data_IF_551296520872
#
_entry.id   IF_551296520872
#
_cell.length_a   1.000
_cell.length_b   1.000
_cell.length_c   1.000
_cell.angle_alpha   90.00
_cell.angle_beta   90.00
_cell.angle_gamma   90.00
#
_symmetry.space_group_name_H-M   'P 1'
#
loop_
_entity.id
_entity.type
_entity.pdbx_description
1 polymer ?
#
# COMPACT_ATOMS: atom_id res chain seq x y z
N UNK A 1 -2.66 -37.08 -21.19
CA UNK A 1 -3.64 -37.08 -19.73
C UNK A 1 -5.01 -37.50 -19.60
N UNK A 2 -5.37 -38.54 -20.46
CA UNK A 2 -6.25 -39.65 -20.38
C UNK A 2 -5.90 -40.75 -19.87
N UNK A 3 -6.02 -41.29 -18.40
CA UNK A 3 -6.07 -42.67 -18.40
C UNK A 3 -6.63 -43.56 -18.97
N UNK A 4 -6.12 -45.28 -19.22
CA UNK A 4 -6.34 -46.46 -19.92
C UNK A 4 -8.35 -46.25 -20.02
N UNK A 5 -8.71 -46.02 -18.36
CA UNK A 5 -9.87 -46.38 -18.15
C UNK A 5 -11.04 -45.37 -18.75
N UNK A 6 -10.44 -44.08 -18.97
CA UNK A 6 -11.31 -42.65 -19.56
C UNK A 6 -11.66 -43.21 -20.91
N UNK A 7 -9.94 -43.72 -21.74
CA UNK A 7 -10.02 -44.14 -22.68
C UNK A 7 -11.39 -45.38 -23.31
N UNK A 8 -11.09 -46.10 -22.44
CA UNK A 8 -12.48 -47.69 -22.68
C UNK A 8 -13.64 -46.94 -22.20
N UNK A 9 -14.14 -46.01 -21.05
CA UNK A 9 -15.44 -45.83 -20.56
C UNK A 9 -16.13 -44.83 -21.64
N UNK A 10 -15.57 -43.96 -22.56
CA UNK A 10 -16.11 -42.78 -23.09
C UNK A 10 -16.87 -41.53 -22.38
N UNK A 11 -16.05 -41.34 -21.36
CA UNK A 11 -17.00 -40.91 -20.23
C UNK A 11 -16.90 -39.88 -20.71
N UNK A 12 -17.72 -38.31 -21.13
CA UNK A 12 -17.74 -37.35 -21.56
C UNK A 12 -18.29 -36.23 -20.35
N UNK A 13 -17.69 -35.91 -19.66
CA UNK A 13 -18.18 -34.93 -18.73
C UNK A 13 -18.24 -33.54 -19.49
N UNK A 14 -19.60 -32.81 -19.92
CA UNK A 14 -20.11 -31.56 -19.99
C UNK A 14 -19.90 -30.49 -18.67
N UNK A 15 -19.06 -29.47 -19.20
CA UNK A 15 -18.92 -28.64 -18.43
C UNK A 15 -19.76 -27.33 -18.71
N UNK A 16 -20.97 -27.31 -17.64
CA UNK A 16 -22.23 -26.52 -18.23
C UNK A 16 -21.89 -25.38 -17.24
N UNK A 17 -21.80 -24.02 -17.63
CA UNK A 17 -22.59 -22.63 -16.83
C UNK A 17 -21.29 -22.69 -15.66
N UNK A 18 -19.63 -22.80 -15.83
CA UNK A 18 -19.08 -22.47 -14.64
C UNK A 18 -19.02 -24.20 -13.44
N UNK A 19 -20.25 -24.82 -13.69
CA UNK A 19 -19.85 -25.76 -12.37
C UNK A 19 -18.81 -27.27 -12.69
N UNK A 20 -17.73 -27.02 -12.46
CA UNK A 20 -16.60 -28.13 -12.66
C UNK A 20 -17.02 -28.98 -11.50
N UNK A 21 -17.64 -29.48 -10.81
CA UNK A 21 -17.56 -30.08 -9.58
C UNK A 21 -17.36 -31.78 -9.85
N UNK A 22 -18.36 -32.27 -10.99
CA UNK A 22 -18.20 -33.70 -11.37
C UNK A 22 -16.89 -33.39 -12.48
N UNK A 23 -16.59 -32.75 -13.29
CA UNK A 23 -15.22 -32.77 -13.33
C UNK A 23 -13.68 -32.70 -12.96
N UNK A 24 -14.12 -31.99 -11.61
CA UNK A 24 -13.00 -31.93 -10.38
C UNK A 24 -13.34 -33.44 -9.41
N UNK A 25 -14.14 -33.89 -9.38
CA UNK A 25 -14.60 -35.39 -8.89
C UNK A 25 -13.79 -36.09 -9.59
N UNK A 26 -14.48 -36.52 -10.47
CA UNK A 26 -13.58 -37.55 -11.25
C UNK A 26 -12.23 -37.47 -11.65
N UNK A 27 -11.74 -36.30 -11.65
CA UNK A 27 -10.24 -35.73 -11.66
C UNK A 27 -9.73 -36.43 -10.39
N UNK A 28 -9.97 -36.47 -8.74
CA UNK A 28 -9.55 -36.35 -8.29
C UNK A 28 -9.79 -38.10 -7.79
N UNK A 29 -10.55 -38.57 -8.55
CA UNK A 29 -10.94 -40.09 -7.83
C UNK A 29 -10.43 -40.99 -8.84
N UNK A 30 -10.58 -40.76 -10.20
CA UNK A 30 -9.88 -41.78 -11.15
C UNK A 30 -8.59 -41.51 -11.51
N UNK A 31 -7.78 -39.79 -11.70
CA UNK A 31 -6.71 -39.60 -11.81
C UNK A 31 -5.92 -38.97 -10.46
N UNK A 32 -6.45 -39.32 -9.07
CA UNK A 32 -5.69 -38.38 -8.42
C UNK A 32 -4.80 -37.37 -8.17
N UNK A 33 -5.82 -36.24 -9.48
CA UNK A 33 -5.75 -34.64 -9.48
C UNK A 33 -6.25 -34.09 -8.55
N UNK A 34 -6.08 -33.81 -7.69
CA UNK A 34 -6.06 -33.13 -6.72
C UNK A 34 -6.18 -31.16 -7.11
N UNK A 35 -6.61 -30.21 -6.42
CA UNK A 35 -6.74 -29.10 -6.89
C UNK A 35 -5.90 -28.24 -6.04
N UNK A 36 -4.85 -27.27 -6.02
CA UNK A 36 -4.17 -26.93 -4.74
C UNK A 36 -5.21 -25.80 -4.48
N UNK A 37 -6.25 -25.24 -4.78
CA UNK A 37 -7.48 -24.94 -4.04
C UNK A 37 -7.54 -25.67 -3.02
N UNK A 38 -7.75 -27.10 -3.33
CA UNK A 38 -8.49 -28.16 -2.53
C UNK A 38 -8.25 -28.74 -1.34
N UNK A 39 -6.10 -28.53 -1.53
CA UNK A 39 -5.52 -28.68 -0.49
C UNK A 39 -5.51 -27.70 0.29
N UNK A 40 -5.35 -26.25 0.05
CA UNK A 40 -5.37 -25.19 1.05
C UNK A 40 -6.61 -25.38 1.81
N UNK A 41 -7.88 -25.59 1.01
CA UNK A 41 -9.13 -25.77 1.92
C UNK A 41 -9.47 -26.86 2.99
N UNK A 42 -8.33 -27.79 2.15
CA UNK A 42 -8.60 -29.07 3.22
C UNK A 42 -7.64 -28.73 4.58
N UNK A 43 -6.17 -28.13 4.08
CA UNK A 43 -5.51 -27.78 4.89
C UNK A 43 -6.09 -26.86 6.07
N UNK A 44 -7.00 -25.83 5.76
CA UNK A 44 -7.41 -24.67 6.62
C UNK A 44 -8.67 -25.50 7.37
N UNK A 45 -9.76 -26.77 7.17
CA UNK A 45 -10.25 -27.16 7.83
C UNK A 45 -9.26 -27.80 9.02
N UNK A 46 -8.80 -28.84 8.70
CA UNK A 46 -7.98 -28.90 10.06
C UNK A 46 -7.69 -28.34 10.40
N UNK A 47 -6.88 -27.09 10.40
CA UNK A 47 -6.26 -25.89 11.37
C UNK A 47 -7.49 -25.69 12.20
N UNK A 48 -8.63 -25.35 11.50
CA UNK A 48 -10.34 -24.92 12.15
C UNK A 48 -10.28 -25.81 13.05
N UNK A 49 -10.25 -27.12 12.73
CA UNK A 49 -10.93 -28.26 13.55
C UNK A 49 -9.40 -28.54 14.55
N UNK A 50 -8.67 -28.30 14.87
CA UNK A 50 -7.82 -28.53 15.89
C UNK A 50 -8.07 -27.28 16.62
N UNK A 51 -8.28 -25.85 16.51
CA UNK A 51 -8.75 -24.90 16.78
C UNK A 51 -10.05 -24.82 18.22
N UNK A 52 -11.08 -25.45 16.78
CA UNK A 52 -12.45 -25.70 18.06
C UNK A 52 -11.80 -26.92 18.87
N UNK A 53 -11.41 -27.93 19.01
CA UNK A 53 -11.13 -28.46 19.77
C UNK A 53 -9.77 -28.62 21.11
N UNK A 54 -9.06 -27.74 20.58
CA UNK A 54 -7.96 -26.60 21.90
C UNK A 54 -9.37 -25.83 22.69
N UNK A 55 -10.01 -25.18 21.82
CA UNK A 55 -11.15 -24.29 22.80
C UNK A 55 -12.06 -24.68 23.40
N UNK A 56 -12.25 -25.98 23.11
CA UNK A 56 -13.28 -26.77 24.05
C UNK A 56 -12.96 -28.11 24.97
N UNK A 57 -11.66 -28.26 24.55
CA UNK A 57 -10.68 -28.75 26.25
C UNK A 57 -10.15 -27.53 26.83
N UNK A 58 -10.03 -26.68 26.91
CA UNK A 58 -10.00 -25.31 27.60
C UNK A 58 -11.42 -25.19 28.22
N UNK A 59 -12.48 -25.20 27.66
CA UNK A 59 -13.76 -24.62 28.39
C UNK A 59 -13.82 -25.75 28.89
N UNK A 60 -13.28 -27.28 29.22
CA UNK A 60 -13.85 -28.43 29.47
C UNK A 60 -13.37 -28.04 31.31
N UNK A 61 -11.88 -27.27 31.32
CA UNK A 61 -10.90 -27.19 32.75
C UNK A 61 -10.78 -26.13 33.10
N UNK A 62 -11.11 -25.14 32.50
CA UNK A 62 -11.14 -23.74 33.14
C UNK A 62 -11.89 -22.69 33.07
N UNK A 63 -12.22 -22.34 31.87
CA UNK A 63 -13.37 -21.31 31.88
C UNK A 63 -15.16 -22.08 31.44
N UNK A 64 -15.75 -20.76 31.50
CA UNK A 64 -17.12 -20.66 31.21
C UNK A 64 -17.13 -20.90 29.46
N UNK A 65 -18.34 -21.42 28.83
CA UNK A 65 -18.33 -21.53 27.67
C UNK A 65 -19.38 -20.44 27.13
N UNK A 66 -20.07 -19.46 28.09
CA UNK A 66 -20.20 -18.04 28.49
C UNK A 66 -19.23 -17.62 27.90
N UNK A 67 -17.94 -17.65 28.40
CA UNK A 67 -16.99 -16.44 28.49
C UNK A 67 -16.16 -16.34 26.75
N UNK A 68 -16.38 -18.01 26.33
CA UNK A 68 -15.34 -17.92 25.22
C UNK A 68 -16.02 -17.14 24.34
N UNK A 69 -17.47 -17.37 24.35
CA UNK A 69 -18.72 -16.93 23.38
C UNK A 69 -18.73 -15.20 23.39
N UNK A 70 -18.55 -14.89 24.18
CA UNK A 70 -18.11 -13.19 24.29
C UNK A 70 -16.85 -12.79 23.75
N UNK A 71 -15.82 -13.71 23.98
CA UNK A 71 -14.35 -13.53 23.22
C UNK A 71 -14.58 -13.28 21.69
N UNK A 72 -15.40 -14.41 21.42
CA UNK A 72 -15.45 -15.09 19.78
C UNK A 72 -16.38 -14.18 18.91
N UNK A 73 -17.64 -13.58 19.74
CA UNK A 73 -18.32 -12.50 19.45
C UNK A 73 -17.27 -11.06 19.67
N UNK A 74 -16.26 -11.03 20.28
CA UNK A 74 -15.37 -9.69 20.54
C UNK A 74 -14.63 -10.01 19.14
N UNK A 75 -13.96 -10.81 18.62
CA UNK A 75 -13.43 -11.38 17.96
C UNK A 75 -13.78 -10.99 16.27
N UNK A 76 -15.23 -11.37 16.33
CA UNK A 76 -16.28 -11.39 14.89
C UNK A 76 -15.97 -9.79 14.84
N UNK A 77 -16.40 -9.12 15.91
CA UNK A 77 -16.55 -7.75 16.09
C UNK A 77 -15.23 -6.93 15.51
N UNK A 78 -14.13 -7.27 16.10
CA UNK A 78 -12.64 -6.78 15.51
C UNK A 78 -12.35 -7.19 13.88
N UNK A 79 -12.05 -8.32 13.72
CA UNK A 79 -12.10 -9.02 12.56
C UNK A 79 -13.01 -8.73 10.99
N UNK A 80 -14.21 -8.14 11.76
CA UNK A 80 -14.88 -7.84 10.31
C UNK A 80 -15.18 -6.23 10.59
N UNK A 81 -14.92 -5.61 11.22
CA UNK A 81 -14.76 -4.22 11.97
C UNK A 81 -16.85 -3.94 12.07
N UNK A 82 -16.71 -4.92 12.94
CA UNK A 82 -18.63 -4.22 12.92
C UNK A 82 -18.66 -3.73 14.35
N UNK A 83 -20.14 -3.22 14.50
CA UNK A 83 -20.18 -1.96 15.53
C UNK A 83 -20.31 -2.62 16.77
N UNK A 84 -19.75 -1.97 17.74
CA UNK A 84 -19.99 -2.46 19.37
C UNK A 84 -21.39 -3.19 19.47
N UNK A 85 -22.13 -2.28 19.20
CA UNK A 85 -23.70 -3.00 19.46
C UNK A 85 -24.02 -4.22 18.53
N UNK A 86 -23.59 -4.27 17.89
CA UNK A 86 -24.15 -5.49 17.01
C UNK A 86 -24.53 -6.80 17.57
N UNK A 87 -24.15 -7.07 18.93
CA UNK A 87 -24.87 -7.98 20.02
C UNK A 87 -26.05 -8.12 20.23
N UNK A 88 -26.25 -6.11 20.27
CA UNK A 88 -27.86 -5.51 20.92
C UNK A 88 -29.17 -5.31 19.71
N UNK A 89 -28.47 -5.74 18.70
CA UNK A 89 -29.90 -6.14 17.33
C UNK A 89 -30.30 -7.06 17.46
N UNK A 90 -31.61 -7.28 16.91
CA UNK A 90 -32.66 -7.93 17.61
C UNK A 90 -32.66 -9.36 17.04
N UNK A 91 -31.60 -9.40 15.62
CA UNK A 91 -31.49 -10.49 14.58
C UNK A 91 -30.34 -11.34 15.65
N UNK A 92 -29.43 -10.08 16.13
CA UNK A 92 -28.65 -11.59 16.92
C UNK A 92 -29.03 -12.07 18.06
N UNK A 93 -30.28 -10.91 18.77
CA UNK A 93 -30.44 -11.57 20.17
C UNK A 93 -31.59 -12.81 19.89
N UNK A 94 -32.38 -13.18 19.19
CA UNK A 94 -33.30 -14.02 18.40
C UNK A 94 -32.27 -14.83 17.62
N UNK A 95 -31.34 -14.85 17.30
CA UNK A 95 -30.33 -15.99 16.87
C UNK A 95 -29.43 -16.60 18.18
N UNK A 96 -28.97 -15.53 18.92
CA UNK A 96 -28.70 -15.93 20.20
C UNK A 96 -29.67 -17.24 20.68
N UNK A 97 -30.74 -16.67 21.23
CA UNK A 97 -32.11 -17.74 21.93
C UNK A 97 -32.09 -18.66 21.32
N UNK A 98 -32.06 -18.81 19.62
CA UNK A 98 -32.37 -19.83 19.33
C UNK A 98 -31.44 -21.06 18.93
N UNK A 99 -30.08 -20.76 18.62
CA UNK A 99 -29.35 -21.11 18.50
C UNK A 99 -27.89 -21.73 19.13
N UNK A 100 -27.89 -20.49 20.41
CA UNK A 100 -27.08 -20.76 21.30
C UNK A 100 -27.03 -21.43 22.38
N UNK A 101 -26.63 -22.66 22.86
CA UNK A 101 -27.50 -23.71 24.24
C UNK A 101 -27.18 -22.53 25.19
N UNK A 102 -27.98 -22.46 26.57
CA UNK A 102 -28.19 -21.30 27.88
C UNK A 102 -26.78 -21.40 28.30
N UNK A 103 -26.14 -22.76 28.39
CA UNK A 103 -24.77 -22.65 29.31
C UNK A 103 -24.34 -21.87 28.87
N UNK A 104 -24.08 -21.47 27.37
CA UNK A 104 -23.34 -20.91 27.07
C UNK A 104 -23.67 -19.30 26.28
N UNK A 105 -25.04 -18.95 26.61
CA UNK A 105 -25.47 -17.39 26.13
C UNK A 105 -24.54 -16.77 27.03
N UNK A 106 -24.40 -15.78 26.14
CA UNK A 106 -23.30 -14.62 26.76
C UNK A 106 -23.99 -13.47 26.94
N UNK A 107 -23.80 -12.45 27.16
CA UNK A 107 -24.21 -10.64 27.35
C UNK A 107 -23.32 -10.49 26.45
N UNK A 108 -23.72 -10.08 25.17
CA UNK A 108 -23.25 -9.42 23.90
C UNK A 108 -23.77 -8.16 24.00
N UNK A 109 -23.11 -6.94 24.21
CA UNK A 109 -23.58 -5.53 24.07
C UNK A 109 -22.02 -4.49 23.97
N UNK A 110 -22.63 -3.53 23.70
CA UNK A 110 -21.32 -2.48 23.54
C UNK A 110 -20.34 -3.03 24.70
N UNK A 111 -20.52 -2.41 26.26
CA UNK A 111 -20.00 -2.75 26.95
C UNK A 111 -19.15 -3.86 27.34
N UNK A 112 -20.28 -4.80 27.34
CA UNK A 112 -19.40 -6.23 27.26
C UNK A 112 -17.95 -6.45 26.25
N UNK A 113 -18.46 -5.53 25.22
CA UNK A 113 -17.75 -6.36 23.55
C UNK A 113 -16.35 -4.92 24.21
N UNK A 114 -16.47 -3.57 24.96
CA UNK A 114 -15.37 -3.31 24.88
C UNK A 114 -15.01 -3.29 26.27
N UNK A 115 -15.25 -3.93 26.99
CA UNK A 115 -14.47 -4.50 28.13
C UNK A 115 -13.58 -5.88 27.48
N UNK A 116 -14.34 -6.51 26.85
CA UNK A 116 -13.02 -7.67 26.09
C UNK A 116 -12.13 -7.35 25.17
N UNK A 117 -12.96 -6.17 24.15
CA UNK A 117 -11.54 -5.52 23.62
C UNK A 117 -10.09 -5.43 24.48
N UNK A 118 -10.47 -4.61 25.37
CA UNK A 118 -9.44 -4.22 26.41
C UNK A 118 -8.68 -5.74 27.23
N UNK A 119 -9.62 -6.52 27.27
CA UNK A 119 -8.90 -7.51 27.68
C UNK A 119 -8.01 -8.56 27.01
N UNK A 120 -8.69 -8.65 25.96
CA UNK A 120 -7.90 -9.72 24.68
C UNK A 120 -6.62 -8.97 23.89
N UNK A 121 -6.75 -6.99 23.76
CA UNK A 121 -5.63 -6.39 23.83
C UNK A 121 -4.33 -6.34 25.51
N UNK A 122 -4.71 -6.47 26.28
CA UNK A 122 -3.88 -6.74 27.93
C UNK A 122 -3.17 -7.83 27.64
N UNK A 123 -3.90 -9.28 27.12
CA UNK A 123 -3.49 -10.47 27.05
C UNK A 123 -2.33 -10.95 25.78
N UNK A 124 -2.69 -10.63 24.55
CA UNK A 124 -2.21 -10.76 23.46
C UNK A 124 -0.92 -9.57 23.88
N UNK A 125 -0.59 -8.29 24.59
CA UNK A 125 0.35 -7.56 25.05
C UNK A 125 1.20 -8.49 25.86
N UNK A 126 0.83 -8.62 26.55
CA UNK A 126 1.81 -9.61 27.81
C UNK A 126 2.22 -10.80 26.86
N UNK A 127 1.23 -11.56 25.99
CA UNK A 127 1.93 -12.58 24.87
C UNK A 127 2.88 -11.86 24.30
N UNK A 128 2.81 -10.81 23.68
CA UNK A 128 3.56 -10.11 22.52
C UNK A 128 5.18 -9.72 23.48
N UNK A 129 4.94 -9.34 24.62
CA UNK A 129 6.27 -8.59 25.16
C UNK A 129 7.18 -9.84 25.64
N UNK A 130 6.37 -11.30 26.36
CA UNK A 130 7.10 -12.35 26.63
C UNK A 130 7.77 -13.31 24.95
N UNK A 131 7.20 -12.87 23.70
CA UNK A 131 7.74 -13.30 22.75
C UNK A 131 8.67 -12.45 22.05
N UNK A 132 8.75 -11.23 22.50
CA UNK A 132 10.16 -10.21 21.97
C UNK A 132 10.95 -10.89 22.89
N UNK A 133 10.92 -10.72 24.33
CA UNK A 133 11.88 -10.73 24.99
C UNK A 133 12.83 -12.63 24.69
N UNK A 134 11.75 -13.55 24.51
CA UNK A 134 12.38 -15.07 24.12
C UNK A 134 13.38 -15.10 22.70
N UNK A 135 12.59 -13.90 22.06
CA UNK A 135 13.25 -14.12 20.87
C UNK A 135 15.12 -12.31 20.57
N UNK A 136 15.11 -12.04 21.67
CA UNK A 136 16.06 -10.92 21.91
C UNK A 136 17.33 -11.86 22.21
N UNK A 137 18.63 -11.26 21.67
CA UNK A 137 19.69 -11.50 21.79
C UNK A 137 20.50 -10.45 22.97
N UNK A 138 20.35 -11.13 24.09
CA UNK A 138 20.79 -10.50 25.63
C UNK A 138 22.18 -9.65 25.00
N UNK A 139 22.41 -8.40 25.47
CA UNK A 139 23.36 -7.31 25.23
C UNK A 139 23.80 -6.89 23.66
N UNK A 140 22.70 -7.27 22.85
CA UNK A 140 22.80 -7.67 21.17
C UNK A 140 21.47 -6.37 20.92
N UNK A 141 21.93 -5.41 20.23
CA UNK A 141 20.87 -4.66 19.31
C UNK A 141 20.52 -5.23 18.70
N UNK A 142 19.36 -5.87 18.43
CA UNK A 142 18.60 -6.67 17.31
C UNK A 142 17.37 -6.06 16.91
N UNK A 143 16.98 -5.04 17.80
CA UNK A 143 15.50 -4.69 17.48
C UNK A 143 15.91 -3.57 16.10
N UNK A 144 14.49 -3.31 15.24
CA UNK A 144 14.55 -2.01 14.20
C UNK A 144 13.11 -1.79 14.11
N UNK A 145 12.85 -0.21 14.09
CA UNK A 145 11.77 0.29 14.66
C UNK A 145 11.48 1.66 12.98
N UNK A 146 10.01 0.96 12.90
CA UNK A 146 9.63 2.43 11.40
C UNK A 146 8.91 2.98 12.73
N UNK A 147 8.77 4.26 12.62
CA UNK A 147 8.44 5.83 13.31
C UNK A 147 7.64 6.59 12.22
N UNK A 148 6.44 6.56 11.26
CA UNK A 148 5.63 6.85 10.80
C UNK A 148 4.63 8.04 11.80
N UNK A 149 5.33 9.37 10.62
CA UNK A 149 4.38 10.41 11.31
C UNK A 149 3.20 11.09 9.99
N UNK A 150 2.13 10.94 10.43
CA UNK A 150 1.08 11.18 8.96
C UNK A 150 0.22 12.51 9.94
N UNK A 151 -0.08 13.15 8.91
CA UNK A 151 -1.68 13.86 8.88
C UNK A 151 -2.78 13.25 8.21
N UNK A 152 -3.99 13.12 9.33
CA UNK A 152 -5.12 12.71 8.68
C UNK A 152 -5.48 13.48 7.80
N UNK A 153 -6.24 13.72 6.31
CA UNK A 153 -6.45 14.34 5.84
C UNK A 153 -8.28 15.05 5.43
N UNK A 154 -8.88 14.27 6.52
CA UNK A 154 -10.23 14.64 6.91
C UNK A 154 -10.44 15.57 8.22
N UNK A 155 -9.19 15.27 8.93
CA UNK A 155 -9.74 16.11 10.58
C UNK A 155 -8.23 17.11 10.69
N UNK A 156 -7.30 17.20 10.00
CA UNK A 156 -6.09 17.69 9.65
C UNK A 156 -5.69 16.69 11.19
N UNK A 157 -6.04 15.97 11.99
CA UNK A 157 -5.35 15.22 12.86
C UNK A 157 -3.98 14.82 12.68
N UNK A 158 -3.01 14.84 13.38
CA UNK A 158 -1.37 14.17 13.20
C UNK A 158 -1.31 13.19 13.96
N UNK A 159 -0.69 11.65 13.32
CA UNK A 159 -0.67 10.56 14.08
C UNK A 159 0.76 10.43 14.48
N UNK A 160 0.91 9.58 15.24
CA UNK A 160 2.68 9.08 15.55
C UNK A 160 2.28 7.64 15.64
N UNK A 161 2.68 6.49 14.28
CA UNK A 161 2.49 4.92 14.31
C UNK A 161 4.30 4.58 14.65
N UNK A 162 4.04 3.54 15.62
CA UNK A 162 5.43 2.64 16.27
C UNK A 162 5.19 1.61 15.76
N UNK A 163 6.33 1.33 14.50
CA UNK A 163 5.83 -0.48 14.20
C UNK A 163 7.57 -0.90 15.10
N UNK A 164 7.78 -2.31 15.11
CA UNK A 164 8.85 -3.10 15.82
C UNK A 164 9.19 -4.17 14.82
N UNK A 165 10.26 -4.13 14.05
CA UNK A 165 10.51 -5.58 13.48
C UNK A 165 11.93 -6.12 14.23
N UNK A 166 12.17 -7.45 13.75
CA UNK A 166 12.68 -8.29 14.52
C UNK A 166 13.22 -9.58 13.78
N UNK A 167 13.93 -10.52 13.87
CA UNK A 167 14.22 -11.89 13.20
C UNK A 167 14.15 -12.90 14.81
N UNK A 168 12.97 -13.61 14.43
CA UNK A 168 13.26 -15.13 15.42
C UNK A 168 14.51 -15.65 15.45
N UNK A 169 14.46 -16.89 16.10
CA UNK A 169 15.40 -18.07 16.13
C UNK A 169 14.95 -18.59 14.78
N UNK A 170 13.84 -18.79 14.45
CA UNK A 170 13.68 -19.74 13.18
C UNK A 170 13.66 -18.76 11.69
N UNK A 171 14.65 -17.79 12.03
CA UNK A 171 14.87 -17.18 10.89
C UNK A 171 13.67 -16.45 10.34
N UNK A 172 12.31 -15.91 11.12
CA UNK A 172 11.56 -15.40 10.13
C UNK A 172 10.90 -13.75 10.75
N UNK A 173 11.08 -12.87 9.21
CA UNK A 173 11.16 -11.94 9.78
C UNK A 173 9.68 -11.50 10.41
N UNK A 174 9.36 -11.06 12.04
CA UNK A 174 8.24 -9.96 12.48
C UNK A 174 8.13 -8.79 12.40
N UNK A 175 6.74 -8.05 12.25
CA UNK A 175 6.37 -6.64 12.28
C UNK A 175 5.65 -6.85 13.17
N UNK A 176 5.99 -6.10 13.68
CA UNK A 176 4.53 -5.47 15.15
C UNK A 176 4.00 -4.30 14.88
N UNK A 177 3.08 -3.23 15.30
CA UNK A 177 2.87 -2.42 15.34
C UNK A 177 2.17 -2.42 16.83
N UNK A 178 3.07 -1.70 17.46
CA UNK A 178 3.08 -1.18 18.96
C UNK A 178 1.54 -0.41 19.14
N UNK A 179 1.96 0.64 18.17
CA UNK A 179 0.64 1.79 18.39
C UNK A 179 0.48 2.74 17.61
N UNK A 180 -0.62 3.33 17.60
CA UNK A 180 -0.79 4.63 17.20
C UNK A 180 -1.45 5.51 17.86
N UNK A 181 -0.99 6.70 17.80
CA UNK A 181 -0.95 7.60 18.97
C UNK A 181 -1.62 8.89 18.19
N UNK A 182 -2.90 9.60 18.63
CA UNK A 182 -3.08 10.69 18.25
C UNK A 182 -1.64 11.79 18.89
N UNK A 183 -1.01 12.67 17.96
CA UNK A 183 -0.21 13.36 18.49
C UNK A 183 -0.61 14.90 18.62
N UNK A 184 -0.55 15.04 19.85
CA UNK A 184 -1.83 16.21 19.86
C UNK A 184 -0.70 16.87 21.75
N UNK A 185 0.43 18.00 21.24
CA UNK A 185 1.33 17.69 22.46
C UNK A 185 0.39 19.40 22.91
N UNK A 186 0.93 19.02 24.40
CA UNK A 186 0.20 20.47 25.17
C UNK A 186 0.73 21.53 24.76
N UNK A 187 0.56 22.97 25.20
CA UNK A 187 1.00 24.02 25.09
C UNK A 187 2.41 24.56 25.00
N UNK A 188 3.30 24.45 26.53
CA UNK A 188 3.98 24.79 26.77
C UNK A 188 4.70 23.44 26.42
N UNK A 189 4.75 22.39 25.98
CA UNK A 189 5.44 21.44 25.12
C UNK A 189 5.96 21.78 23.31
N UNK A 190 5.55 23.04 23.19
CA UNK A 190 5.57 23.43 21.80
C UNK A 190 6.79 24.42 21.92
N UNK A 191 7.17 25.03 22.46
CA UNK A 191 7.79 26.02 23.20
C UNK A 191 9.13 25.84 22.53
N UNK A 192 9.34 24.85 22.71
CA UNK A 192 10.98 23.73 22.54
C UNK A 192 10.97 23.14 20.86
N UNK A 193 9.55 22.91 19.97
CA UNK A 193 9.62 22.80 19.03
C UNK A 193 8.77 21.28 19.12
N UNK A 194 8.85 20.49 18.06
CA UNK A 194 7.89 18.85 18.31
C UNK A 194 8.97 17.67 18.84
N UNK A 195 10.66 17.99 18.74
CA UNK A 195 11.28 17.06 19.17
C UNK A 195 11.07 16.21 20.82
N UNK A 196 11.25 17.29 21.27
CA UNK A 196 10.68 16.60 23.16
C UNK A 196 9.69 15.74 23.31
N UNK A 197 7.94 16.23 22.57
CA UNK A 197 7.46 15.57 22.46
C UNK A 197 7.23 14.06 21.60
N UNK A 198 8.01 14.30 20.88
CA UNK A 198 8.14 12.82 20.25
C UNK A 198 9.18 12.08 20.30
N UNK A 199 10.35 12.24 20.65
CA UNK A 199 11.31 11.69 21.86
C UNK A 199 10.39 10.74 22.65
N UNK A 200 9.65 11.70 23.93
CA UNK A 200 8.70 11.23 24.76
C UNK A 200 7.83 9.98 24.78
N UNK A 201 7.02 10.52 23.28
CA UNK A 201 6.08 9.48 23.34
C UNK A 201 6.71 8.39 22.49
N UNK A 202 8.20 8.51 21.83
CA UNK A 202 8.22 6.83 21.39
C UNK A 202 8.47 6.31 22.39
N UNK A 203 9.23 6.75 23.80
CA UNK A 203 9.67 5.93 25.03
C UNK A 203 8.88 5.29 25.46
N UNK A 204 7.83 6.23 26.24
CA UNK A 204 6.33 5.84 26.40
C UNK A 204 5.83 4.72 25.93
N UNK A 205 5.82 4.86 24.43
CA UNK A 205 5.60 3.63 23.98
C UNK A 205 6.58 2.22 24.02
N UNK A 206 7.26 2.55 24.16
CA UNK A 206 8.48 0.99 23.93
C UNK A 206 8.47 0.85 25.42
N UNK A 207 8.19 1.65 26.40
CA UNK A 207 8.04 1.63 27.91
C UNK A 207 6.76 0.25 28.47
N UNK A 208 6.01 1.05 27.55
CA UNK A 208 4.64 0.15 27.27
C UNK A 208 4.57 -1.59 26.81
N UNK A 209 6.03 -2.14 26.18
CA UNK A 209 5.86 -2.66 25.63
C UNK A 209 7.34 -3.56 26.55
N UNK A 210 8.06 -2.96 27.53
CA UNK A 210 9.07 -3.30 28.37
C UNK A 210 10.40 -2.98 27.83
N UNK A 211 10.38 -2.20 26.31
CA UNK A 211 11.41 -2.08 25.61
C UNK A 211 12.09 -0.50 25.80
N UNK A 212 13.25 -0.40 26.01
CA UNK A 212 14.09 1.05 25.67
C UNK A 212 14.54 1.09 24.64
N UNK A 213 15.50 2.47 24.33
CA UNK A 213 16.04 2.82 22.87
C UNK A 213 17.53 1.97 23.26
N UNK A 214 18.04 1.61 23.94
CA UNK A 214 19.33 0.14 24.11
C UNK A 214 18.58 -0.91 23.04
N UNK A 215 17.73 -0.97 22.85
CA UNK A 215 16.90 -2.88 22.71
C UNK A 215 17.43 -2.64 20.77
N UNK A 216 16.86 -1.36 20.58
CA UNK A 216 17.71 -1.13 19.30
C UNK A 216 18.70 -0.70 18.38
N UNK A 217 18.83 -1.02 17.03
CA UNK A 217 20.17 -1.09 16.33
C UNK A 217 19.70 0.28 15.67
N UNK A 218 18.45 0.38 15.13
CA UNK A 218 18.73 1.26 13.87
C UNK A 218 16.46 2.08 13.91
N UNK A 219 16.26 2.76 13.22
CA UNK A 219 15.07 3.58 12.85
C UNK A 219 15.19 4.21 11.15
N UNK A 220 14.08 3.51 11.23
CA UNK A 220 13.84 3.93 9.28
C UNK A 220 12.58 4.89 9.77
N UNK A 221 12.83 6.48 9.17
CA UNK A 221 11.65 7.29 9.62
C UNK A 221 11.24 8.10 7.81
N UNK A 222 10.41 9.22 8.00
CA UNK A 222 10.53 10.12 6.71
C UNK A 222 12.25 10.47 6.83
N UNK A 223 11.95 11.51 5.97
CA UNK A 223 13.59 12.78 6.01
C UNK A 223 13.27 14.00 6.63
N UNK A 224 12.33 14.00 7.40
CA UNK A 224 12.16 15.32 8.07
C UNK A 224 13.27 15.55 9.17
N UNK A 225 13.76 16.83 9.04
CA UNK A 225 15.31 17.36 9.17
C UNK A 225 14.93 17.15 11.25
N UNK A 226 13.72 17.55 12.16
CA UNK A 226 13.25 16.98 13.52
C UNK A 226 13.59 15.58 13.38
N UNK A 227 13.00 15.25 12.57
CA UNK A 227 13.09 13.53 12.78
C UNK A 227 13.96 12.93 12.52
N UNK A 228 15.17 13.57 11.53
CA UNK A 228 16.43 12.52 11.19
C UNK A 228 17.55 13.00 12.60
N UNK A 229 17.57 14.10 12.48
CA UNK A 229 18.17 14.49 14.05
C UNK A 229 17.74 13.50 15.42
N UNK A 230 15.98 13.56 15.86
CA UNK A 230 15.72 12.82 16.73
C UNK A 230 16.11 11.64 16.92
N UNK A 231 16.45 11.03 15.56
CA UNK A 231 16.82 9.46 15.82
C UNK A 231 17.94 9.51 15.76
N UNK A 232 18.91 10.23 15.13
CA UNK A 232 20.22 9.87 15.05
C UNK A 232 21.15 10.62 16.45
N UNK A 233 20.50 11.49 16.58
CA UNK A 233 21.36 12.54 17.57
C UNK A 233 20.45 12.18 19.09
N UNK A 234 19.17 12.29 19.26
CA UNK A 234 18.52 12.02 20.62
C UNK A 234 18.54 10.79 21.02
N UNK A 235 18.68 9.42 19.99
CA UNK A 235 18.13 8.18 20.30
C UNK A 235 19.41 7.55 19.99
N UNK A 236 20.17 8.26 19.48
CA UNK A 236 21.24 7.29 18.96
C UNK A 236 21.40 6.41 18.08
N UNK A 237 20.64 5.80 17.05
CA UNK A 237 20.30 5.02 16.28
C UNK A 237 20.76 5.31 15.24
N UNK A 238 21.27 4.04 14.12
CA UNK A 238 21.52 4.20 13.01
C UNK A 238 20.21 4.21 12.29
N UNK A 239 19.95 5.62 11.59
CA UNK A 239 18.93 5.68 11.07
C UNK A 239 19.31 5.60 9.28
N UNK A 240 17.93 5.27 8.65
CA UNK A 240 17.92 5.01 7.15
C UNK A 240 16.33 5.84 6.78
N UNK A 241 16.74 6.45 6.09
CA UNK A 241 15.64 7.28 5.02
C UNK A 241 15.06 6.15 4.45
N UNK A 242 13.41 6.21 4.92
CA UNK A 242 12.28 5.66 4.36
C UNK A 242 12.44 5.62 2.56
N UNK A 243 12.63 4.94 1.52
CA UNK A 243 12.61 4.89 0.53
C UNK A 243 11.78 5.48 -0.38
N UNK A 244 10.38 5.00 -0.22
CA UNK A 244 9.28 5.78 -0.50
C UNK A 244 9.34 7.17 -0.24
N UNK A 245 9.74 7.83 0.62
CA UNK A 245 9.86 9.16 0.82
C UNK A 245 11.14 10.01 0.42
N UNK A 246 12.38 8.85 0.31
CA UNK A 246 13.21 9.51 -0.57
C UNK A 246 13.11 9.72 -1.94
N UNK A 247 12.20 8.77 -2.25
CA UNK A 247 12.07 8.55 -4.01
C UNK A 247 11.09 9.46 -4.49
N UNK A 248 10.52 10.05 -3.30
CA UNK A 248 9.46 10.89 -3.65
C UNK A 248 9.45 12.53 -3.25
N UNK A 249 10.62 13.09 -2.76
CA UNK A 249 11.57 13.70 -2.85
C UNK A 249 12.91 14.00 -3.52
N UNK A 250 13.02 13.18 -3.94
CA UNK A 250 13.87 13.31 -5.03
C UNK A 250 13.30 13.87 -6.96
N UNK A 251 11.74 12.77 -6.78
CA UNK A 251 10.86 13.01 -8.05
C UNK A 251 10.56 14.21 -7.81
N UNK A 252 10.08 15.03 -6.49
CA UNK A 252 8.98 16.71 -6.43
C UNK A 252 10.52 17.35 -7.18
N UNK A 253 11.63 17.19 -6.46
CA UNK A 253 12.90 18.09 -6.59
C UNK A 253 12.98 17.91 -8.23
N UNK A 254 13.30 17.01 -9.22
CA UNK A 254 13.30 16.75 -10.57
C UNK A 254 12.32 17.31 -11.38
N UNK A 255 10.83 17.22 -10.96
CA UNK A 255 9.90 17.83 -11.33
C UNK A 255 9.84 19.57 -11.41
N UNK A 256 10.13 19.95 -10.41
CA UNK A 256 10.09 21.56 -10.14
C UNK A 256 9.20 21.57 -9.47
N UNK A 257 8.31 20.56 -8.56
CA UNK A 257 7.22 20.75 -8.09
C UNK A 257 7.32 21.61 -6.55
N UNK A 258 7.47 22.69 -6.79
CA UNK A 258 7.32 24.16 -5.31
C UNK A 258 6.52 24.97 -6.07
N UNK A 259 6.20 25.26 -4.73
CA UNK A 259 4.54 26.67 -4.45
C UNK A 259 5.19 27.39 -5.03
N UNK A 260 6.94 27.65 -5.13
CA UNK A 260 7.45 28.83 -5.93
C UNK A 260 8.00 28.80 -6.76
N UNK A 261 7.19 28.74 -8.17
CA UNK A 261 7.70 29.07 -9.44
C UNK A 261 8.72 29.36 -10.33
N UNK A 262 9.21 30.67 -8.98
CA UNK A 262 10.64 31.40 -9.74
C UNK A 262 11.60 30.39 -9.39
N UNK A 263 11.43 29.63 -7.88
CA UNK A 263 12.70 28.69 -7.55
C UNK A 263 12.57 26.88 -8.17
N UNK A 264 11.88 26.99 -9.14
CA UNK A 264 11.61 25.66 -9.93
C UNK A 264 12.97 25.26 -10.67
N UNK A 265 13.50 24.17 -10.14
CA UNK A 265 15.10 23.56 -11.18
C UNK A 265 14.39 23.12 -12.22
N UNK A 266 13.37 22.81 -12.81
CA UNK A 266 12.98 22.17 -13.51
C UNK A 266 11.11 23.01 -14.42
N UNK A 267 11.62 24.03 -14.26
CA UNK A 267 10.23 25.17 -15.03
C UNK A 267 9.54 24.31 -15.75
N UNK A 268 9.89 23.72 -17.27
CA UNK A 268 9.35 22.90 -17.81
C UNK A 268 8.71 21.98 -17.80
N UNK A 269 9.10 21.42 -16.84
CA UNK A 269 8.64 20.19 -16.81
C UNK A 269 7.34 20.49 -15.71
N UNK A 270 7.79 21.89 -14.61
CA UNK A 270 5.97 22.38 -13.81
C UNK A 270 4.96 22.26 -14.85
N UNK A 271 5.64 22.99 -15.69
CA UNK A 271 4.56 23.78 -16.88
C UNK A 271 3.98 22.28 -17.85
N UNK A 272 4.87 21.60 -18.19
CA UNK A 272 3.91 20.10 -18.55
C UNK A 272 3.30 19.54 -17.31
N UNK A 273 2.89 19.44 -16.18
CA UNK A 273 2.27 19.12 -15.49
C UNK A 273 1.20 19.73 -14.88
N UNK A 274 1.39 21.33 -15.12
CA UNK A 274 0.14 22.56 -15.42
C UNK A 274 -0.89 22.01 -16.17
N UNK A 275 -0.47 21.13 -17.50
CA UNK A 275 -0.79 20.96 -18.65
C UNK A 275 -1.75 19.31 -18.22
N UNK A 276 -0.79 18.66 -17.48
CA UNK A 276 -1.42 17.07 -17.42
C UNK A 276 -2.51 17.71 -16.03
N UNK A 277 -2.28 18.41 -15.60
CA UNK A 277 -3.43 18.75 -14.63
C UNK A 277 -4.87 19.28 -15.04
N UNK A 278 -4.82 20.60 -15.74
CA UNK A 278 -5.44 20.86 -16.71
C UNK A 278 -6.57 20.03 -17.86
N UNK A 279 -5.78 19.02 -17.97
CA UNK A 279 -6.23 17.91 -18.71
C UNK A 279 -7.05 17.25 -17.92
N UNK A 280 -6.53 16.44 -16.68
CA UNK A 280 -7.25 15.76 -16.04
C UNK A 280 -8.44 16.42 -15.26
N UNK A 281 -8.44 17.89 -15.02
CA UNK A 281 -9.66 18.51 -14.35
C UNK A 281 -10.66 18.28 -15.41
N UNK A 282 -10.34 18.98 -16.54
CA UNK A 282 -11.51 19.45 -17.57
C UNK A 282 -12.44 18.23 -18.22
N UNK A 283 -11.82 16.82 -18.07
CA UNK A 283 -12.02 15.45 -19.00
C UNK A 283 -13.46 15.12 -17.24
N UNK A 284 -12.50 15.41 -15.85
CA UNK A 284 -13.52 15.25 -15.24
C UNK A 284 -14.90 16.17 -14.93
N UNK A 285 -14.62 17.48 -15.17
CA UNK A 285 -15.91 18.27 -14.32
C UNK A 285 -16.52 18.65 -15.44
N UNK A 286 -16.22 18.92 -16.76
CA UNK A 286 -17.27 19.56 -17.80
C UNK A 286 -18.03 18.33 -18.02
N UNK A 287 -19.09 18.70 -17.35
CA UNK A 287 -20.69 18.28 -17.44
C UNK A 287 -21.02 17.94 -18.27
N UNK A 288 -21.04 18.90 -19.27
CA UNK A 288 -21.49 19.25 -20.40
C UNK A 288 -21.55 18.06 -21.45
N UNK A 289 -19.99 17.38 -21.05
CA UNK A 289 -19.69 15.89 -21.95
C UNK A 289 -20.38 15.02 -21.76
N UNK A 290 -21.07 14.92 -20.13
CA UNK A 290 -21.75 14.06 -19.72
C UNK A 290 -20.71 12.66 -19.52
N UNK A 291 -20.99 11.50 -20.25
CA UNK A 291 -20.27 10.27 -20.06
C UNK A 291 -19.50 9.58 -21.24
N UNK A 292 -19.42 10.61 -21.83
CA UNK A 292 -18.13 10.56 -23.45
C UNK A 292 -17.24 10.04 -23.35
N UNK A 293 -16.15 10.36 -22.40
CA UNK A 293 -15.35 9.79 -21.80
C UNK A 293 -15.11 8.04 -21.62
N UNK A 294 -16.33 7.73 -20.82
CA UNK A 294 -16.30 6.46 -20.70
C UNK A 294 -17.00 5.69 -21.36
N UNK A 295 -17.68 6.16 -22.74
CA UNK A 295 -17.98 5.86 -24.35
C UNK A 295 -16.59 5.57 -25.25
N UNK A 296 -16.12 6.35 -25.21
CA UNK A 296 -14.71 6.42 -26.01
C UNK A 296 -14.01 5.76 -25.39
N UNK A 297 -13.85 5.23 -23.89
CA UNK A 297 -12.62 4.52 -23.75
C UNK A 297 -13.41 2.71 -24.08
N UNK A 298 -14.79 3.00 -23.66
CA UNK A 298 -15.60 1.06 -24.05
C UNK A 298 -15.31 1.17 -25.57
N UNK A 299 -15.55 2.13 -26.49
CA UNK A 299 -16.00 2.27 -27.73
C UNK A 299 -14.40 1.90 -28.51
N UNK A 300 -13.01 2.13 -28.25
CA UNK A 300 -11.90 1.85 -28.69
C UNK A 300 -11.09 0.90 -27.80
N UNK A 301 -12.11 0.23 -27.09
CA UNK A 301 -11.34 -1.17 -26.76
C UNK A 301 -10.12 -0.90 -25.51
N UNK A 302 -9.92 0.34 -24.94
CA UNK A 302 -9.28 0.65 -24.15
C UNK A 302 -8.95 0.43 -22.62
N UNK A 303 -10.07 -0.40 -22.21
CA UNK A 303 -10.72 0.05 -20.71
C UNK A 303 -11.82 -0.31 -20.57
N UNK A 304 -11.94 0.09 -19.50
CA UNK A 304 -13.28 -0.28 -18.60
C UNK A 304 -13.82 1.44 -17.48
N UNK A 305 -12.38 2.56 -17.73
CA UNK A 305 -13.13 2.89 -16.60
C UNK A 305 -13.70 4.14 -16.81
N UNK A 306 -14.55 4.92 -15.83
CA UNK A 306 -15.00 5.77 -16.25
C UNK A 306 -14.74 6.72 -16.36
N UNK A 307 -13.53 7.81 -15.66
CA UNK A 307 -12.90 8.56 -15.32
C UNK A 307 -11.41 8.91 -15.26
N UNK A 308 -11.16 9.82 -15.70
CA UNK A 308 -9.41 10.02 -15.45
C UNK A 308 -9.20 9.80 -14.30
N UNK A 309 -7.84 9.63 -13.52
CA UNK A 309 -7.25 9.26 -12.17
C UNK A 309 -7.74 10.62 -11.72
N UNK A 310 -8.01 10.49 -10.36
CA UNK A 310 -7.78 12.50 -9.77
C UNK A 310 -6.10 12.46 -9.10
N UNK A 311 -5.90 13.82 -9.80
CA UNK A 311 -4.59 14.29 -9.65
C UNK A 311 -3.99 15.16 -8.83
N UNK A 312 -2.97 14.63 -7.33
CA UNK A 312 -2.96 15.79 -6.75
C UNK A 312 -1.59 15.72 -6.45
N UNK A 313 -1.34 17.19 -6.57
CA UNK A 313 0.84 17.79 -6.79
C UNK A 313 1.79 16.95 -5.87
N UNK A 314 0.85 16.33 -4.76
CA UNK A 314 2.15 15.87 -3.33
C UNK A 314 2.26 14.60 -3.64
N UNK A 315 1.72 13.72 -4.47
CA UNK A 315 1.95 12.39 -4.58
C UNK A 315 2.55 11.35 -5.74
N UNK A 316 3.95 11.01 -6.09
CA UNK A 316 4.63 10.33 -6.86
C UNK A 316 4.15 9.53 -7.71
N UNK A 317 3.80 8.36 -6.90
CA UNK A 317 2.81 7.11 -7.45
C UNK A 317 1.80 7.32 -7.55
N UNK A 318 0.59 8.30 -7.59
CA UNK A 318 -0.50 8.98 -8.15
C UNK A 318 0.12 9.98 -9.46
N UNK A 319 1.37 10.63 -9.89
CA UNK A 319 1.67 11.06 -10.78
C UNK A 319 1.84 9.76 -11.74
N UNK A 320 2.36 8.33 -11.60
CA UNK A 320 3.29 7.58 -12.77
C UNK A 320 1.70 7.07 -12.72
N UNK A 321 0.72 6.64 -12.38
CA UNK A 321 -0.51 6.09 -12.65
C UNK A 321 -1.15 7.13 -13.90
N UNK A 322 -1.84 8.77 -13.24
CA UNK A 322 -1.90 9.78 -13.83
C UNK A 322 -0.88 9.59 -15.34
N UNK A 323 0.51 9.70 -15.40
CA UNK A 323 0.88 9.75 -17.03
C UNK A 323 0.46 8.30 -18.19
N UNK A 324 0.55 7.00 -17.14
CA UNK A 324 0.36 5.63 -17.54
C UNK A 324 -1.40 5.93 -18.24
N UNK A 325 -2.06 6.50 -17.42
CA UNK A 325 -3.70 6.92 -17.71
C UNK A 325 -3.67 7.38 -19.14
N UNK A 326 -2.96 8.66 -19.15
CA UNK A 326 -3.31 9.96 -20.36
C UNK A 326 -2.87 9.20 -21.33
N UNK A 327 -1.09 8.46 -21.34
CA UNK A 327 -0.83 7.76 -22.57
C UNK A 327 -1.27 6.51 -23.11
N UNK A 328 -1.70 5.97 -22.18
CA UNK A 328 -2.93 4.36 -22.46
C UNK A 328 -4.18 5.07 -23.23
N UNK A 329 -4.97 6.66 -22.68
CA UNK A 329 -6.25 6.64 -23.02
C UNK A 329 -5.80 7.89 -23.91
N UNK A 330 -4.51 8.15 -24.78
CA UNK A 330 -4.23 9.38 -25.67
C UNK A 330 -5.08 9.51 -26.79
N UNK A 331 -5.66 8.55 -27.55
CA UNK A 331 -6.64 8.79 -28.55
C UNK A 331 -8.00 8.71 -28.10
N UNK A 332 -8.68 8.39 -27.00
CA UNK A 332 -9.88 9.05 -26.23
C UNK A 332 -9.82 10.14 -26.01
N UNK A 333 -8.60 10.94 -25.38
CA UNK A 333 -8.54 12.17 -25.25
C UNK A 333 -8.45 13.00 -26.68
N UNK A 334 -7.78 12.74 -27.11
CA UNK A 334 -7.94 13.74 -28.62
C UNK A 334 -9.52 13.60 -29.26
N UNK A 335 -10.18 13.13 -28.88
CA UNK A 335 -11.48 12.57 -29.88
C UNK A 335 -12.10 13.22 -28.66
N UNK A 336 -12.19 13.17 -27.20
CA UNK A 336 -12.70 14.04 -26.18
C UNK A 336 -12.70 15.33 -26.86
N UNK A 337 -11.55 15.97 -26.59
CA UNK A 337 -11.39 17.28 -27.16
C UNK A 337 -12.11 17.68 -28.40
N UNK A 338 -11.73 16.89 -29.49
CA UNK A 338 -12.52 16.93 -30.99
C UNK A 338 -13.80 17.55 -30.88
N UNK A 339 -14.82 16.36 -30.00
CA UNK A 339 -16.20 16.31 -29.83
C UNK A 339 -16.48 17.27 -28.94
N UNK A 340 -15.76 17.65 -28.21
CA UNK A 340 -15.68 19.30 -27.07
C UNK A 340 -15.73 20.47 -28.30
N UNK A 341 -15.12 20.65 -28.83
CA UNK A 341 -14.86 21.53 -29.53
C UNK A 341 -16.25 21.59 -31.02
N UNK A 342 -16.71 20.55 -31.55
CA UNK A 342 -17.82 20.13 -32.06
C UNK A 342 -19.11 20.67 -31.52
N UNK A 343 -19.02 20.29 -30.64
CA UNK A 343 -20.21 20.40 -29.46
C UNK A 343 -20.35 21.74 -29.28
N UNK A 344 -19.54 22.82 -29.02
CA UNK A 344 -19.32 24.44 -28.91
C UNK A 344 -19.88 24.56 -29.86
N UNK A 345 -19.71 24.46 -31.15
CA UNK A 345 -19.71 25.15 -32.74
C UNK A 345 -21.00 24.65 -32.80
N UNK A 346 -21.75 23.12 -32.51
CA UNK A 346 -23.24 22.91 -32.81
C UNK A 346 -24.39 23.90 -32.20
N UNK A 347 -23.26 24.42 -30.22
CA UNK A 347 -23.85 25.33 -29.69
C UNK A 347 -24.10 26.62 -29.41
N UNK A 348 -23.65 27.04 -30.66
CA UNK A 348 -22.88 28.54 -30.98
C UNK A 348 -22.27 29.26 -29.91
N UNK A 349 -21.38 28.49 -28.98
CA UNK A 349 -21.20 28.75 -27.73
C UNK A 349 -19.44 29.54 -27.95
N UNK A 350 -18.76 29.57 -27.30
CA UNK A 350 -17.78 29.92 -27.13
C UNK A 350 -16.29 28.93 -27.12
N UNK A 351 -15.44 29.06 -28.19
CA UNK A 351 -14.88 27.78 -28.20
C UNK A 351 -14.11 27.49 -27.10
N UNK A 352 -13.95 26.32 -26.73
CA UNK A 352 -13.74 25.93 -25.57
C UNK A 352 -11.73 26.16 -25.93
N UNK A 353 -10.97 25.61 -24.74
CA UNK A 353 -9.68 25.80 -24.90
C UNK A 353 -9.25 24.55 -25.70
N UNK A 354 -8.21 24.30 -26.37
CA UNK A 354 -8.06 22.65 -27.54
C UNK A 354 -6.72 22.00 -25.95
N UNK A 355 -6.56 20.93 -26.54
CA UNK A 355 -6.44 19.90 -25.69
C UNK A 355 -4.92 20.33 -25.32
N UNK A 356 -4.48 20.12 -24.00
CA UNK A 356 -3.50 20.94 -23.31
C UNK A 356 -2.13 19.99 -23.66
N UNK A 357 -2.09 18.97 -23.86
CA UNK A 357 -1.07 17.89 -24.65
C UNK A 357 -1.07 17.54 -25.73
N UNK A 358 -1.54 18.21 -26.59
CA UNK A 358 -1.07 18.09 -28.21
C UNK A 358 -0.33 17.79 -28.19
N UNK A 359 0.56 17.39 -29.12
CA UNK A 359 1.92 16.84 -29.81
C UNK A 359 2.85 16.74 -28.83
N UNK A 360 2.53 16.13 -27.66
CA UNK A 360 3.21 15.90 -26.48
C UNK A 360 3.19 14.59 -26.19
N UNK A 361 2.56 13.09 -26.77
CA UNK A 361 2.47 12.46 -26.87
C UNK A 361 3.96 11.09 -26.61
N UNK A 362 4.80 11.30 -27.11
CA UNK A 362 6.15 10.79 -27.55
C UNK A 362 6.99 11.43 -26.31
N UNK A 363 7.01 12.73 -25.72
CA UNK A 363 6.99 13.35 -24.42
C UNK A 363 7.05 12.53 -23.67
N UNK A 364 5.82 12.52 -23.15
CA UNK A 364 4.74 11.50 -22.01
C UNK A 364 5.20 9.87 -22.23
N UNK A 365 4.98 9.24 -22.77
CA UNK A 365 5.84 7.87 -23.24
C UNK A 365 7.64 8.31 -22.88
N UNK A 366 8.35 8.68 -22.80
CA UNK A 366 9.70 8.82 -22.56
C UNK A 366 9.54 9.19 -21.11
N UNK A 367 8.81 10.28 -20.53
CA UNK A 367 8.60 10.53 -18.87
C UNK A 367 8.08 9.57 -18.16
N UNK A 368 7.39 8.30 -18.94
CA UNK A 368 6.59 7.32 -18.16
C UNK A 368 7.59 6.23 -18.10
N UNK A 369 8.25 6.26 -19.01
CA UNK A 369 9.46 5.11 -19.01
C UNK A 369 10.67 5.74 -18.04
N UNK A 370 10.77 6.55 -17.85
CA UNK A 370 11.70 6.84 -16.77
C UNK A 370 10.87 6.75 -15.07
N UNK A 371 9.98 6.94 -15.34
CA UNK A 371 9.11 7.16 -14.07
C UNK A 371 8.95 5.54 -13.43
N UNK A 372 8.49 4.38 -14.08
CA UNK A 372 7.59 3.07 -13.94
C UNK A 372 9.09 2.34 -12.92
N UNK A 373 10.11 2.38 -13.26
CA UNK A 373 11.32 2.05 -12.40
C UNK A 373 11.22 2.33 -11.16
N UNK A 374 11.10 3.41 -11.44
CA UNK A 374 11.00 4.44 -9.42
C UNK A 374 9.65 3.88 -8.55
N UNK A 375 8.49 3.94 -9.64
CA UNK A 375 7.34 3.21 -9.01
C UNK A 375 7.80 1.97 -8.38
N UNK A 376 8.26 1.35 -9.41
CA UNK A 376 8.54 -0.21 -9.12
C UNK A 376 9.11 -0.16 -7.60
N UNK A 377 10.62 0.07 -7.62
CA UNK A 377 11.14 0.41 -6.47
C UNK A 377 10.19 0.98 -5.40
N UNK A 378 9.06 1.88 -5.34
CA UNK A 378 8.76 2.38 -4.20
C UNK A 378 7.81 1.25 -3.75
N UNK A 379 6.77 0.55 -4.65
CA UNK A 379 5.97 -0.94 -4.30
C UNK A 379 6.82 -1.83 -3.53
N UNK A 380 7.92 -2.00 -4.71
CA UNK A 380 9.06 -3.32 -3.72
C UNK A 380 9.31 -2.64 -2.19
N UNK A 381 9.52 -1.42 -1.71
CA UNK A 381 10.09 -1.16 -0.63
C UNK A 381 8.74 -0.40 0.45
N UNK A 382 7.73 -1.01 0.24
CA UNK A 382 6.57 -1.26 1.02
C UNK A 382 6.10 -2.34 1.65
N UNK A 383 6.62 -3.58 0.92
CA UNK A 383 6.26 -4.53 1.40
C UNK A 383 6.40 -4.97 2.76
N UNK A 384 5.93 -5.62 3.11
CA UNK A 384 5.96 -6.15 4.59
C UNK A 384 6.72 -7.71 4.56
N UNK A 385 7.72 -7.60 4.32
CA UNK A 385 8.74 -9.23 3.73
C UNK A 385 10.03 -8.83 4.34
N UNK A 386 11.09 -9.72 4.34
CA UNK A 386 12.40 -9.36 4.34
C UNK A 386 12.76 -9.17 2.85
N UNK A 387 13.15 -8.15 1.97
CA UNK A 387 13.43 -7.73 1.25
C UNK A 387 14.50 -6.72 0.87
N UNK A 388 15.24 -6.51 2.40
CA UNK A 388 16.04 -4.41 2.51
C UNK A 388 16.90 -5.29 1.26
N UNK A 389 17.59 -6.06 1.31
CA UNK A 389 18.58 -6.22 0.14
C UNK A 389 18.17 -6.22 -1.26
N UNK A 390 16.66 -6.78 -1.07
CA UNK A 390 16.21 -6.62 -2.41
C UNK A 390 16.09 -5.26 -2.85
N UNK A 391 15.42 -4.33 -2.22
CA UNK A 391 15.53 -3.16 -2.25
C UNK A 391 16.50 -1.78 -2.55
N UNK A 392 17.64 -2.11 -1.59
CA UNK A 392 18.91 -1.61 -2.07
C UNK A 392 19.60 -2.29 -3.37
N UNK A 393 19.57 -3.33 -3.98
CA UNK A 393 19.69 -3.66 -4.90
C UNK A 393 19.06 -3.06 -6.23
N UNK A 394 17.50 -3.20 -6.25
CA UNK A 394 16.87 -2.31 -7.02
C UNK A 394 16.87 -0.87 -7.05
N UNK A 395 17.48 -0.17 -5.87
CA UNK A 395 17.45 1.21 -5.94
C UNK A 395 19.08 1.50 -6.68
N UNK A 396 19.89 0.53 -6.65
CA UNK A 396 21.37 0.63 -7.56
C UNK A 396 20.84 0.69 -8.84
N UNK A 397 19.83 -0.48 -9.25
CA UNK A 397 19.63 -0.73 -10.70
C UNK A 397 19.17 0.20 -11.26
N UNK A 398 18.22 1.10 -10.45
CA UNK A 398 17.62 2.21 -10.90
C UNK A 398 18.40 3.82 -11.26
N UNK A 399 19.40 3.57 -10.22
CA UNK A 399 20.13 4.95 -10.35
C UNK A 399 21.60 4.36 -11.81
N UNK A 400 22.23 3.45 -12.11
CA UNK A 400 22.87 2.70 -12.85
C UNK A 400 21.77 2.40 -14.09
N UNK A 401 20.88 2.28 -14.33
CA UNK A 401 20.29 1.69 -15.58
C UNK A 401 18.90 2.89 -16.20
N UNK A 402 18.55 3.12 -15.14
CA UNK A 402 17.64 3.84 -15.43
C UNK A 402 17.84 5.56 -15.68
N UNK A 403 18.55 6.18 -14.31
CA UNK A 403 18.83 7.20 -14.35
C UNK A 403 20.27 7.97 -14.61
N UNK A 404 21.52 6.66 -14.96
CA UNK A 404 22.37 6.90 -15.66
C UNK A 404 22.47 8.10 -17.09
N UNK A 405 23.02 8.84 -17.60
CA UNK A 405 22.96 9.58 -18.21
C UNK A 405 23.74 9.12 -19.72
N UNK A 406 24.18 7.56 -19.63
CA UNK A 406 24.48 7.01 -20.94
C UNK A 406 23.50 6.11 -20.81
N UNK A 407 23.02 5.61 -19.99
CA UNK A 407 21.76 4.64 -20.05
C UNK A 407 20.74 4.44 -20.89
N UNK A 408 20.76 3.20 -21.79
CA UNK A 408 19.10 3.63 -22.77
C UNK A 408 17.79 3.44 -21.87
N UNK A 409 16.57 4.06 -21.99
CA UNK A 409 16.00 3.87 -21.58
C UNK A 409 14.94 2.83 -22.11
N UNK A 410 14.66 1.81 -21.00
CA UNK A 410 13.69 0.75 -21.84
C UNK A 410 12.17 1.42 -21.63
N UNK A 411 11.51 1.14 -23.04
CA UNK A 411 10.37 1.97 -22.63
C UNK A 411 9.00 1.24 -22.20
N UNK A 412 7.82 2.90 -22.01
CA UNK A 412 7.18 1.67 -21.12
C UNK A 412 6.13 0.78 -21.65
N UNK A 413 5.64 0.49 -22.90
CA UNK A 413 5.26 -0.95 -23.66
C UNK A 413 6.26 -2.24 -23.99
N UNK A 414 7.47 -2.30 -23.61
CA UNK A 414 8.47 -2.73 -23.67
C UNK A 414 7.89 -4.31 -22.48
N UNK A 415 8.30 -4.98 -23.55
CA UNK A 415 7.31 -6.28 -22.64
C UNK A 415 8.68 -7.36 -22.60
N UNK A 416 9.13 -8.59 -21.81
CA UNK A 416 9.94 -9.52 -21.87
C UNK A 416 9.70 -10.13 -22.88
N UNK A 417 9.31 -10.36 -24.04
CA UNK A 417 9.00 -10.73 -25.31
C UNK A 417 9.64 -9.84 -26.30
N UNK A 418 9.48 -8.52 -26.00
CA UNK A 418 10.10 -7.51 -27.09
C UNK A 418 10.38 -6.59 -25.99
N UNK A 419 11.47 -6.79 -25.73
CA UNK A 419 12.30 -5.51 -24.58
C UNK A 419 12.79 -4.14 -25.67
N UNK A 420 11.87 -3.56 -25.76
CA UNK A 420 12.70 -2.13 -26.55
C UNK A 420 13.13 -1.66 -25.99
N UNK A 421 13.96 -0.53 -25.98
CA UNK A 421 14.29 0.75 -24.94
C UNK A 421 14.71 1.75 -26.29
N UNK A 422 14.56 2.81 -25.59
CA UNK A 422 15.22 4.68 -26.27
C UNK A 422 16.92 4.50 -25.82
N UNK A 423 17.40 5.04 -27.16
CA UNK A 423 18.90 4.66 -26.75
C UNK A 423 19.50 6.83 -25.81
N UNK A 424 20.08 6.80 -25.23
CA UNK A 424 20.42 7.84 -24.22
C UNK A 424 20.25 9.72 -25.44
N UNK A 425 20.81 9.17 -26.53
CA UNK A 425 20.87 10.69 -28.00
C UNK A 425 19.61 10.78 -28.41
N UNK A 426 18.75 9.92 -28.46
CA UNK A 426 17.12 9.82 -28.62
C UNK A 426 16.40 10.55 -27.59
N UNK A 427 16.72 10.64 -26.77
CA UNK A 427 15.74 11.29 -25.24
C UNK A 427 15.98 12.67 -25.83
N UNK A 428 14.41 13.22 -25.40
CA UNK A 428 13.73 14.68 -25.82
C UNK A 428 14.75 15.44 -24.40
N UNK A 429 15.02 16.66 -24.77
CA UNK A 429 16.02 17.76 -24.09
C UNK A 429 14.91 17.37 -22.52
N UNK A 430 14.05 17.83 -22.48
CA UNK A 430 13.30 17.70 -21.13
C UNK A 430 12.76 16.35 -19.73
N UNK A 431 13.06 15.27 -21.18
CA UNK A 431 13.37 14.51 -20.23
C UNK A 431 14.87 13.91 -19.91
N UNK A 432 16.12 14.20 -20.49
CA UNK A 432 17.25 14.14 -20.31
C UNK A 432 17.67 14.98 -19.03
N UNK A 433 17.13 16.30 -18.78
CA UNK A 433 17.12 17.54 -17.97
C UNK A 433 16.36 16.73 -16.55
N UNK A 434 15.16 16.21 -16.95
CA UNK A 434 14.65 15.19 -15.45
C UNK A 434 15.35 14.07 -15.21
N UNK A 435 15.82 13.78 -15.99
CA UNK A 435 16.40 12.40 -15.59
C UNK A 435 17.71 12.63 -14.73
N UNK A 436 18.70 13.84 -15.42
CA UNK A 436 20.01 14.00 -14.64
C UNK A 436 19.82 15.13 -13.02
N UNK A 437 18.88 15.68 -12.83
CA UNK A 437 18.10 15.92 -12.19
C UNK A 437 17.73 15.04 -10.96
N UNK A 438 16.96 13.56 -11.22
CA UNK A 438 16.86 12.71 -10.52
C UNK A 438 17.90 12.24 -10.17
N UNK A 439 18.87 11.52 -11.26
CA UNK A 439 20.03 11.34 -10.65
C UNK A 439 20.92 12.24 -9.58
N UNK A 440 21.07 13.43 -9.38
CA UNK A 440 21.43 13.90 -8.42
C UNK A 440 20.95 13.88 -7.26
N UNK A 441 19.29 14.31 -7.65
CA UNK A 441 18.68 13.78 -6.09
C UNK A 441 18.80 12.35 -5.40
N UNK A 442 19.11 11.38 -6.16
CA UNK A 442 19.02 9.99 -5.48
C UNK A 442 20.08 9.96 -4.99
N UNK A 443 21.20 10.51 -5.96
CA UNK A 443 22.87 10.20 -5.17
C UNK A 443 23.27 11.33 -4.56
N UNK A 444 22.53 12.05 -4.22
CA UNK A 444 22.56 12.68 -2.76
C UNK A 444 22.13 12.43 -1.62
N UNK A 445 20.73 12.03 -2.03
CA UNK A 445 20.00 11.51 -0.87
C UNK A 445 20.46 10.00 -0.13
N UNK A 446 20.67 8.84 -1.19
CA UNK A 446 21.03 7.89 -0.77
C UNK A 446 22.81 7.48 0.01
N UNK A 447 23.47 8.06 -1.02
CA UNK A 447 25.01 7.98 -0.69
C UNK A 447 25.38 8.72 0.72
N UNK A 448 24.66 10.08 0.90
CA UNK A 448 24.91 10.77 2.11
C UNK A 448 24.19 10.68 3.20
N UNK A 449 23.44 9.49 3.09
CA UNK A 449 22.96 9.02 4.11
C UNK A 449 23.13 7.80 4.90
N UNK A 450 24.03 7.00 3.98
CA UNK A 450 25.22 5.88 4.15
C UNK A 450 26.20 6.61 5.15
N UNK A 451 26.74 8.04 5.17
CA UNK A 451 27.83 8.26 6.46
C UNK A 451 27.01 9.04 7.39
#
# INVERSE_FOLDING_TARGET
LASEHCRYNESVHVLYGGKTSRATKHLKEVHHVTSSKSALEDSRKRTRDEIVARIRAVAQNQESYERINLLLHTLLVIHNNLPFIMGEWEESRILRAIVTKDSSQAVVNRRTITHAVIELYVSAKRELIRFIIDNRIPGVKCLVMVADFWKAKSSGTKFLGLRLYFVTADFKLVSVLLGTRHFQPLCGERDGGIRGPFKRWIIQILADFGLTVADFFGATTDGGPDVQHMMTSNLMLSWEWCMPHLTNAATKAAFGMTSNVGKSKNLEMLQLLKKVTRTVYQVRTVEVMGDLYEQLVRFLGVGKEKKLIDYKPHRFMTLTHVFERIVKHWNVLCLWYEERARKADRDKSAHPSPFPLAGNKFLMEHLLSLMLPISALNVKSQAEKPNQVDVLVSAYKVIVTTLGPEASLRKCDATRENPTSYHHSTLMSLVVKTRELLSDAFHSRFFFALH
#
